data_IF_620875556272
#
_entry.id   IF_620875556272
#
_cell.length_a   1.000
_cell.length_b   1.000
_cell.length_c   1.000
_cell.angle_alpha   90.00
_cell.angle_beta   90.00
_cell.angle_gamma   90.00
#
_symmetry.space_group_name_H-M   'P 1'
#
loop_
_entity.id
_entity.type
_entity.pdbx_description
1 polymer ?
#
# COMPACT_ATOMS: atom_id res chain seq x y z
N UNK A 1 15.75 8.57 -4.77
CA UNK A 1 14.03 8.63 -4.10
C UNK A 1 13.16 8.17 -5.46
N UNK A 2 12.44 7.22 -5.76
CA UNK A 2 11.31 6.80 -6.38
C UNK A 2 10.71 7.43 -6.14
N UNK A 3 10.13 8.53 -7.74
CA UNK A 3 9.22 9.12 -7.97
C UNK A 3 8.16 8.15 -8.53
N UNK A 4 6.89 8.76 -7.45
CA UNK A 4 5.84 7.96 -8.17
C UNK A 4 5.66 7.84 -9.49
N UNK A 5 5.21 6.84 -10.24
CA UNK A 5 5.75 6.61 -11.61
C UNK A 5 4.13 6.95 -12.19
N UNK A 6 3.18 6.91 -11.09
CA UNK A 6 1.92 7.07 -11.94
C UNK A 6 1.10 8.36 -12.53
N UNK A 7 1.85 10.07 -11.99
CA UNK A 7 1.07 10.89 -12.27
C UNK A 7 1.89 11.64 -13.31
N UNK A 8 3.09 11.53 -13.68
CA UNK A 8 3.48 11.91 -15.26
C UNK A 8 2.74 10.77 -16.19
N UNK A 9 2.74 9.31 -16.18
CA UNK A 9 2.38 9.13 -17.39
C UNK A 9 1.02 8.63 -17.75
N UNK A 10 -0.21 8.72 -16.27
CA UNK A 10 -1.73 9.13 -16.38
C UNK A 10 -1.78 10.41 -17.35
N UNK A 11 -1.24 11.51 -17.40
CA UNK A 11 -0.91 12.91 -18.30
C UNK A 11 -1.14 12.93 -19.77
N UNK A 12 -0.32 11.68 -20.20
CA UNK A 12 0.61 12.02 -21.36
C UNK A 12 -0.35 12.26 -22.58
N UNK A 13 -1.71 11.24 -22.94
CA UNK A 13 -2.57 11.80 -23.61
C UNK A 13 -3.33 12.99 -23.33
N UNK A 14 -3.26 13.67 -22.71
CA UNK A 14 -4.32 14.94 -22.63
C UNK A 14 -3.40 16.23 -21.81
N UNK A 15 -1.91 15.71 -21.55
CA UNK A 15 -0.97 16.71 -20.81
C UNK A 15 -1.11 18.60 -21.42
N UNK A 16 -1.51 18.49 -22.83
CA UNK A 16 -1.52 19.69 -23.39
C UNK A 16 -2.72 20.11 -23.27
N UNK A 17 -3.44 19.42 -23.06
CA UNK A 17 -5.16 19.96 -23.29
C UNK A 17 -5.09 20.67 -21.38
N UNK A 18 -4.91 19.82 -20.68
CA UNK A 18 -4.81 19.95 -19.34
C UNK A 18 -3.62 21.32 -18.83
N UNK A 19 -2.66 21.29 -19.77
CA UNK A 19 -1.92 22.85 -18.89
C UNK A 19 -2.59 23.86 -19.68
N UNK A 20 -3.04 23.84 -20.90
CA UNK A 20 -3.74 25.05 -22.05
C UNK A 20 -5.00 25.73 -20.80
N UNK A 21 -5.60 24.74 -19.90
CA UNK A 21 -6.88 24.95 -19.55
C UNK A 21 -6.41 25.49 -17.81
N UNK A 22 -5.80 25.18 -17.73
CA UNK A 22 -4.78 25.40 -16.04
C UNK A 22 -4.01 26.81 -16.17
N UNK A 23 -3.33 26.92 -17.63
CA UNK A 23 -2.85 28.37 -17.59
C UNK A 23 -3.86 29.33 -18.23
N UNK A 24 -5.01 29.27 -18.71
CA UNK A 24 -6.32 30.24 -18.79
C UNK A 24 -6.76 30.37 -17.62
N UNK A 25 -6.83 29.59 -16.38
CA UNK A 25 -7.15 29.83 -15.01
C UNK A 25 -5.89 30.53 -14.38
N UNK A 26 -4.99 30.55 -14.93
CA UNK A 26 -3.86 31.28 -14.40
C UNK A 26 -2.68 30.31 -13.40
N UNK A 27 -3.01 29.25 -13.42
CA UNK A 27 -2.61 28.23 -13.03
C UNK A 27 -1.18 27.60 -13.58
N UNK A 28 0.06 27.66 -12.86
CA UNK A 28 1.15 26.73 -13.50
C UNK A 28 0.92 25.37 -13.08
N UNK A 29 0.88 24.25 -14.00
CA UNK A 29 0.64 23.06 -13.82
C UNK A 29 1.86 22.35 -13.12
N UNK A 30 3.29 22.84 -13.75
CA UNK A 30 4.98 22.37 -12.96
C UNK A 30 4.73 22.70 -11.87
N UNK A 31 3.97 23.83 -11.31
CA UNK A 31 4.22 24.03 -9.92
C UNK A 31 3.41 23.37 -8.88
N UNK A 32 2.23 22.94 -9.37
CA UNK A 32 1.19 21.99 -8.69
C UNK A 32 2.24 20.60 -8.82
N UNK A 33 2.14 19.89 -9.87
CA UNK A 33 2.85 18.30 -9.92
C UNK A 33 3.96 18.53 -8.96
N UNK A 34 4.98 19.83 -8.46
CA UNK A 34 5.95 19.76 -7.72
C UNK A 34 5.36 19.77 -6.11
N UNK A 35 4.06 19.67 -5.99
CA UNK A 35 3.58 19.70 -4.56
C UNK A 35 3.20 18.78 -3.96
N UNK A 36 2.45 17.65 -5.25
CA UNK A 36 1.78 16.79 -5.13
C UNK A 36 3.23 15.60 -4.33
N UNK A 37 3.14 15.06 -3.39
CA UNK A 37 3.73 13.75 -2.50
C UNK A 37 3.51 13.07 -3.32
N UNK A 38 5.07 11.81 -3.57
CA UNK A 38 5.13 10.62 -4.26
C UNK A 38 4.55 9.87 -2.86
N UNK A 39 3.78 8.49 -2.98
CA UNK A 39 3.68 7.36 -2.28
C UNK A 39 5.20 6.52 -2.02
N UNK A 40 5.66 6.68 -1.15
CA UNK A 40 7.57 6.19 -1.09
C UNK A 40 7.09 4.63 -0.39
N UNK A 41 6.13 3.61 -1.30
CA UNK A 41 6.08 2.60 -0.44
C UNK A 41 7.42 1.78 -1.03
N UNK A 42 8.71 1.90 -1.46
CA UNK A 42 9.69 0.98 -1.78
C UNK A 42 10.86 1.63 -1.46
N UNK A 43 11.80 1.20 -0.93
CA UNK A 43 13.39 1.43 -0.34
C UNK A 43 14.34 1.06 -1.90
N UNK A 44 14.77 1.83 -2.72
CA UNK A 44 15.98 1.38 -3.65
C UNK A 44 15.67 0.91 -4.78
N UNK A 45 16.86 -0.18 -5.09
CA UNK A 45 16.29 -0.71 -6.33
C UNK A 45 15.34 -1.60 -6.63
N UNK A 46 14.57 -2.48 -5.73
CA UNK A 46 13.57 -3.19 -5.89
C UNK A 46 12.66 -2.87 -5.79
N UNK A 47 12.34 -1.84 -4.94
CA UNK A 47 11.03 -0.81 -5.22
C UNK A 47 10.76 -0.48 -6.58
N UNK A 48 12.59 0.48 -7.01
CA UNK A 48 12.23 0.83 -8.47
C UNK A 48 11.79 -0.01 -9.37
N UNK A 49 12.08 -1.28 -9.44
CA UNK A 49 12.56 -2.52 -10.18
C UNK A 49 11.26 -2.65 -10.10
N UNK A 50 10.59 -3.29 -9.30
CA UNK A 50 8.92 -3.29 -9.28
C UNK A 50 8.02 -2.36 -10.43
N UNK A 51 8.40 -1.22 -9.57
CA UNK A 51 7.82 0.44 -10.81
C UNK A 51 8.10 0.10 -12.30
N UNK A 52 9.13 -0.04 -12.38
CA UNK A 52 9.90 0.16 -14.29
C UNK A 52 9.16 -1.10 -14.62
N UNK A 53 8.73 -2.23 -14.06
CA UNK A 53 8.18 -3.65 -14.58
C UNK A 53 6.95 -3.46 -14.84
N UNK A 54 6.42 -3.06 -14.29
CA UNK A 54 4.29 -2.66 -14.20
C UNK A 54 4.45 -1.82 -15.26
N UNK A 55 5.37 -0.39 -15.62
CA UNK A 55 5.40 0.31 -16.34
C UNK A 55 5.66 -0.04 -18.09
N UNK A 56 6.54 -1.16 -17.89
CA UNK A 56 7.22 -1.41 -19.17
C UNK A 56 6.07 -2.90 -19.85
N UNK A 57 5.32 -3.52 -18.70
CA UNK A 57 4.68 -4.64 -19.22
C UNK A 57 2.76 -3.75 -19.84
N UNK A 58 2.72 -2.92 -19.16
CA UNK A 58 1.71 -1.65 -19.61
C UNK A 58 1.48 -1.40 -20.77
N UNK A 59 3.46 -0.34 -21.12
CA UNK A 59 3.53 -0.10 -22.30
C UNK A 59 3.81 -1.33 -23.30
N UNK A 60 4.01 -2.29 -22.73
CA UNK A 60 4.28 -3.41 -23.97
C UNK A 60 3.07 -4.40 -24.33
N UNK A 61 1.48 -3.73 -23.52
CA UNK A 61 0.70 -4.31 -23.93
C UNK A 61 -0.09 -5.96 -23.01
N UNK A 62 1.05 -6.31 -22.11
CA UNK A 62 1.21 -7.51 -21.26
C UNK A 62 -0.16 -7.14 -20.12
N UNK A 63 -0.76 -7.82 -20.06
CA UNK A 63 -1.59 -7.92 -18.54
C UNK A 63 -0.51 -8.62 -17.58
N UNK A 64 -1.17 -7.55 -16.51
CA UNK A 64 -0.21 -7.75 -15.19
C UNK A 64 -0.65 -6.96 -14.17
N UNK A 65 -0.52 -7.32 -12.96
CA UNK A 65 -0.89 -7.59 -11.76
C UNK A 65 0.31 -7.55 -10.97
N UNK A 66 0.41 -6.24 -10.04
CA UNK A 66 1.47 -6.24 -9.33
C UNK A 66 0.85 -6.32 -8.04
N UNK A 67 1.90 -6.45 -6.73
CA UNK A 67 0.75 -6.99 -5.33
C UNK A 67 2.16 -5.99 -4.46
N UNK A 68 1.77 -5.09 -3.38
CA UNK A 68 2.25 -4.70 -2.53
C UNK A 68 1.58 -4.59 -1.68
N UNK A 69 2.31 -3.75 -0.30
CA UNK A 69 1.71 -3.84 1.00
C UNK A 69 1.09 -2.16 0.68
N UNK A 70 -0.12 -1.57 1.56
CA UNK A 70 -0.25 -0.46 1.19
C UNK A 70 0.22 0.46 2.74
N UNK A 71 1.40 0.45 2.78
CA UNK A 71 1.85 1.10 4.34
C UNK A 71 1.39 2.65 4.27
N UNK A 72 1.44 2.75 5.77
CA UNK A 72 0.53 3.82 5.97
C UNK A 72 1.49 5.38 6.37
N UNK A 73 2.53 4.48 6.27
CA UNK A 73 4.10 5.80 6.52
C UNK A 73 4.68 5.19 5.47
N UNK A 74 5.23 5.70 4.54
CA UNK A 74 6.10 5.42 3.53
C UNK A 74 7.37 5.18 3.66
N UNK A 75 8.31 5.45 2.84
CA UNK A 75 9.85 5.77 3.49
C UNK A 75 9.89 7.13 4.14
N UNK A 76 10.45 7.28 5.05
CA UNK A 76 10.68 8.22 5.94
C UNK A 76 11.31 9.47 5.37
N UNK A 77 10.62 10.70 6.24
CA UNK A 77 11.30 11.97 5.25
C UNK A 77 12.26 12.27 5.91
N UNK A 78 13.57 12.51 4.98
CA UNK A 78 14.81 13.10 5.36
C UNK A 78 14.58 14.25 5.68
N UNK A 79 15.34 15.08 7.40
CA UNK A 79 15.53 16.32 7.70
C UNK A 79 16.62 16.20 7.74
N UNK A 80 16.97 17.84 7.65
CA UNK A 80 18.78 17.96 8.37
C UNK A 80 18.41 19.31 9.46
N UNK A 81 19.29 18.50 10.56
CA UNK A 81 18.74 19.59 12.00
C UNK A 81 20.35 19.46 12.45
N UNK A 82 20.79 20.90 12.58
CA UNK A 82 22.05 20.93 12.87
C UNK A 82 23.51 20.22 12.34
N UNK A 83 23.36 19.99 10.88
CA UNK A 83 23.54 19.08 10.45
C UNK A 83 24.11 17.86 10.20
N UNK A 84 22.85 17.00 11.21
CA UNK A 84 22.70 15.51 11.10
C UNK A 84 21.49 15.44 10.60
N UNK A 85 20.86 13.88 10.17
CA UNK A 85 19.88 13.57 9.55
C UNK A 85 18.99 13.34 10.26
N UNK A 86 17.94 13.88 10.55
CA UNK A 86 16.92 13.37 11.45
C UNK A 86 15.39 12.76 10.57
N UNK A 87 14.87 11.24 10.81
CA UNK A 87 13.88 10.58 10.14
C UNK A 87 12.53 11.45 10.95
N UNK A 88 11.59 11.76 9.85
CA UNK A 88 10.20 11.52 10.07
C UNK A 88 9.23 11.13 9.62
N UNK A 89 8.22 10.67 10.27
CA UNK A 89 7.60 9.70 9.23
C UNK A 89 6.78 10.51 8.38
N UNK A 90 6.53 9.80 7.18
CA UNK A 90 5.79 10.27 5.75
C UNK A 90 4.73 9.97 5.78
N UNK A 91 4.00 10.59 6.17
CA UNK A 91 2.36 10.18 6.48
C UNK A 91 1.48 10.87 4.84
N UNK A 92 1.72 9.94 3.75
CA UNK A 92 1.44 10.35 2.45
C UNK A 92 0.15 10.33 2.35
N UNK A 93 -0.65 9.78 2.80
CA UNK A 93 -1.93 9.41 3.34
C UNK A 93 -2.83 10.84 4.02
N UNK A 94 -2.11 11.73 4.93
CA UNK A 94 -2.64 12.54 5.56
C UNK A 94 -4.07 13.71 5.00
N UNK A 95 -3.82 13.52 3.36
CA UNK A 95 -4.95 14.13 2.41
C UNK A 95 -5.89 13.22 1.25
N UNK A 96 -5.44 11.94 1.93
CA UNK A 96 -6.07 11.03 0.86
C UNK A 96 -5.07 10.76 -0.78
N UNK A 97 -5.39 9.96 -1.21
CA UNK A 97 -4.68 9.85 -2.20
C UNK A 97 -5.70 9.12 -3.92
N UNK A 98 -6.03 10.59 -4.34
CA UNK A 98 -6.52 10.48 -5.44
C UNK A 98 -6.60 9.43 -6.54
N UNK A 99 -5.20 8.45 -6.81
CA UNK A 99 -5.09 7.80 -7.65
C UNK A 99 -5.02 6.31 -7.10
N UNK A 100 -5.70 5.99 -5.85
CA UNK A 100 -5.94 4.80 -5.42
C UNK A 100 -7.81 4.49 -5.39
N UNK A 101 -7.89 3.38 -5.69
CA UNK A 101 -9.52 2.85 -5.37
C UNK A 101 -9.76 1.61 -4.90
N UNK A 102 -10.28 2.20 -3.21
CA UNK A 102 -10.49 0.75 -2.10
C UNK A 102 -11.74 -0.40 -2.63
N UNK A 103 -11.32 -1.41 -2.72
CA UNK A 103 -12.15 -2.58 -3.26
C UNK A 103 -12.04 -3.48 -2.23
N UNK A 104 -13.39 -2.91 -1.32
CA UNK A 104 -13.51 -3.81 0.15
C UNK A 104 -14.39 -5.24 -0.41
N UNK A 105 -14.76 -4.94 -2.06
CA UNK A 105 -15.80 -6.13 -2.18
C UNK A 105 -14.94 -7.39 -2.64
N UNK A 106 -13.52 -7.39 -3.10
CA UNK A 106 -12.38 -8.14 -2.86
C UNK A 106 -11.45 -8.23 -1.93
N UNK A 107 -12.07 -8.51 -0.67
CA UNK A 107 -11.25 -8.68 0.83
C UNK A 107 -10.85 -10.01 0.87
N UNK A 108 -9.72 -10.53 1.62
CA UNK A 108 -9.70 -11.96 2.37
C UNK A 108 -9.49 -11.76 3.43
N UNK A 109 -9.40 -13.07 3.74
CA UNK A 109 -8.93 -13.36 5.12
C UNK A 109 -7.37 -14.19 5.42
N UNK A 110 -6.53 -13.38 5.94
CA UNK A 110 -5.57 -13.61 6.07
C UNK A 110 -4.44 -14.07 7.33
N UNK A 111 -4.14 -15.71 7.16
CA UNK A 111 -4.06 -16.64 8.41
C UNK A 111 -2.49 -15.80 8.66
N UNK A 112 -1.95 -15.96 9.91
CA UNK A 112 -0.67 -15.76 10.29
C UNK A 112 -0.80 -16.62 11.48
N UNK A 113 0.44 -16.70 11.65
CA UNK A 113 1.30 -18.20 12.72
C UNK A 113 0.44 -19.09 12.84
N UNK A 114 0.68 -19.98 13.70
CA UNK A 114 -0.13 -20.95 14.25
C UNK A 114 0.36 -22.00 13.67
N UNK A 115 0.06 -23.71 13.27
CA UNK A 115 0.84 -24.31 13.59
C UNK A 115 -0.06 -25.49 12.36
N UNK A 116 0.06 -26.09 11.24
CA UNK A 116 -0.10 -27.17 9.94
C UNK A 116 -0.86 -28.48 10.91
N UNK A 117 -1.78 -28.92 10.84
CA UNK A 117 -2.24 -30.26 11.88
C UNK A 117 -2.59 -31.21 9.99
N UNK A 118 -2.42 -32.18 10.07
CA UNK A 118 -2.72 -33.63 9.34
C UNK A 118 -3.87 -33.97 9.42
N UNK A 119 -4.83 -34.21 8.69
CA UNK A 119 -6.08 -34.88 8.79
C UNK A 119 -6.17 -36.19 7.72
N UNK A 120 -6.26 -37.03 8.11
CA UNK A 120 -7.05 -38.17 7.55
C UNK A 120 -8.54 -37.86 6.77
N UNK A 121 -8.64 -37.99 5.54
CA UNK A 121 -10.19 -37.95 4.96
C UNK A 121 -10.23 -39.44 4.95
N UNK A 122 -11.83 -39.89 5.17
CA UNK A 122 -12.41 -41.05 4.30
C UNK A 122 -12.00 -41.85 2.69
N UNK A 123 -11.64 -40.37 2.02
CA UNK A 123 -11.55 -40.70 0.66
C UNK A 123 -9.56 -41.07 0.67
N UNK A 124 -9.00 -41.75 1.38
CA UNK A 124 -7.37 -41.77 1.59
C UNK A 124 -6.73 -40.29 0.90
N UNK A 125 -7.48 -39.23 0.98
CA UNK A 125 -6.46 -38.25 0.83
C UNK A 125 -5.94 -37.32 2.42
N UNK A 126 -4.89 -36.14 2.16
CA UNK A 126 -4.67 -36.25 3.57
C UNK A 126 -5.11 -34.50 3.42
N UNK A 127 -5.86 -34.10 4.80
CA UNK A 127 -6.02 -32.12 4.46
C UNK A 127 -5.23 -31.77 5.15
N UNK A 128 -4.88 -30.84 5.35
CA UNK A 128 -3.75 -30.08 6.18
C UNK A 128 -4.81 -28.32 6.58
N UNK A 129 -4.94 -28.35 8.34
CA UNK A 129 -5.90 -27.57 8.49
C UNK A 129 -4.75 -26.71 9.12
N UNK A 130 -4.80 -24.82 9.57
CA UNK A 130 -3.77 -24.17 10.21
C UNK A 130 -4.96 -24.16 11.61
N UNK A 131 -3.99 -24.35 12.19
CA UNK A 131 -4.73 -23.95 14.06
C UNK A 131 -3.90 -23.15 14.86
N UNK A 132 -4.56 -22.31 15.70
CA UNK A 132 -4.12 -21.09 16.31
C UNK A 132 -3.23 -20.22 16.03
N UNK A 133 -3.66 -19.69 14.49
CA UNK A 133 -3.29 -18.63 13.76
C UNK A 133 -4.23 -17.10 14.56
N UNK A 134 -3.64 -16.03 14.31
CA UNK A 134 -4.08 -14.95 14.29
C UNK A 134 -4.75 -14.42 12.81
N UNK A 135 -6.21 -13.93 12.43
CA UNK A 135 -6.13 -13.22 10.90
C UNK A 135 -6.82 -12.18 11.32
N UNK A 136 -6.45 -11.53 9.84
CA UNK A 136 -7.10 -10.30 9.73
C UNK A 136 -7.27 -10.32 8.06
N UNK A 137 -8.04 -9.22 7.81
CA UNK A 137 -9.38 -9.01 6.65
C UNK A 137 -8.17 -8.11 5.45
N UNK A 138 -7.48 -8.47 4.68
CA UNK A 138 -6.72 -7.82 3.77
C UNK A 138 -7.65 -7.45 2.75
N UNK A 139 -7.90 -6.01 2.76
CA UNK A 139 -8.09 -4.59 1.62
C UNK A 139 -7.98 -4.18 0.29
N UNK A 140 -8.10 -4.96 -0.65
CA UNK A 140 -7.06 -4.16 -1.94
C UNK A 140 -7.24 -2.53 -2.28
N UNK A 141 -6.38 -2.20 -2.56
CA UNK A 141 -6.25 -0.66 -3.56
C UNK A 141 -5.95 -0.78 -4.59
N UNK A 142 -6.57 -0.57 -5.79
CA UNK A 142 -6.19 -0.77 -7.06
C UNK A 142 -5.60 0.82 -7.23
N UNK A 143 -4.31 0.48 -7.93
CA UNK A 143 -3.52 1.79 -8.38
C UNK A 143 -3.31 1.97 -9.96
N UNK A 144 -3.66 2.35 -10.71
CA UNK A 144 -4.01 2.29 -12.52
C UNK A 144 -2.26 2.03 -12.90
N UNK A 145 -1.90 1.68 -13.53
CA UNK A 145 -0.58 1.76 -14.24
C UNK A 145 -0.73 2.37 -16.00
N UNK A 146 -0.74 3.02 -16.09
CA UNK A 146 -0.99 3.20 -17.68
C UNK A 146 0.10 3.19 -18.97
N UNK A 147 -0.01 2.57 -19.60
CA UNK A 147 1.32 2.25 -20.64
C UNK A 147 1.48 3.99 -21.31
N UNK A 148 2.64 3.39 -21.89
CA UNK A 148 3.03 4.59 -22.82
C UNK A 148 1.95 4.65 -24.21
N UNK A 149 1.82 5.93 -24.33
CA UNK A 149 1.65 5.73 -25.43
C UNK A 149 0.00 5.05 -26.34
N UNK A 150 -0.25 3.76 -25.53
CA UNK A 150 -1.41 3.13 -25.67
C UNK A 150 -2.43 3.12 -24.83
N UNK A 151 -3.21 1.99 -25.01
CA UNK A 151 -4.87 2.38 -23.95
C UNK A 151 -4.91 1.07 -22.92
N UNK A 152 -3.64 0.75 -22.55
CA UNK A 152 -2.86 -0.55 -21.63
C UNK A 152 -2.99 0.23 -20.73
N UNK A 153 -4.14 -0.09 -19.17
CA UNK A 153 -3.91 0.00 -17.87
C UNK A 153 -3.62 -1.51 -17.06
N UNK A 154 -2.47 -1.07 -16.81
CA UNK A 154 -2.50 -2.49 -15.49
C UNK A 154 -2.77 -2.15 -14.29
N UNK A 155 -2.41 -3.32 -13.25
CA UNK A 155 -3.16 -2.25 -11.94
C UNK A 155 -2.14 -3.28 -11.50
N UNK A 156 -1.59 -1.82 -10.18
CA UNK A 156 -0.90 -2.58 -9.15
C UNK A 156 -1.85 -2.60 -7.57
N UNK A 157 -2.15 -3.69 -7.03
CA UNK A 157 -3.19 -3.70 -6.42
C UNK A 157 -1.96 -3.67 -4.62
N UNK A 158 -2.21 -2.74 -4.08
CA UNK A 158 -1.51 -2.59 -2.67
C UNK A 158 -2.98 -3.04 -1.37
N UNK A 159 -1.90 -3.45 -0.83
CA UNK A 159 -3.30 -4.07 0.67
C UNK A 159 -3.34 -3.65 1.57
N UNK A 160 -4.01 -2.98 2.33
CA UNK A 160 -3.95 -2.87 3.63
C UNK A 160 -4.74 -3.82 4.82
N UNK A 161 -4.68 -3.70 5.76
CA UNK A 161 -4.90 -4.76 7.11
C UNK A 161 -5.86 -3.91 7.66
N UNK A 162 -7.65 -4.69 8.02
CA UNK A 162 -8.47 -4.23 8.84
C UNK A 162 -8.40 -5.63 9.67
N UNK A 163 -8.86 -5.34 11.23
CA UNK A 163 -9.34 -6.63 11.95
C UNK A 163 -10.32 -7.12 11.46
N UNK A 164 -10.46 -8.45 11.58
CA UNK A 164 -11.58 -9.53 11.55
C UNK A 164 -12.71 -9.06 11.94
N UNK A 165 -12.81 -8.59 13.40
CA UNK A 165 -13.95 -7.95 14.79
C UNK A 165 -13.54 -6.75 14.44
N UNK A 166 -14.77 -6.10 14.63
CA UNK A 166 -14.83 -4.82 15.08
C UNK A 166 -14.56 -3.99 16.27
N UNK A 167 -14.45 -3.77 16.98
CA UNK A 167 -13.95 -3.06 18.65
C UNK A 167 -14.49 -4.03 19.30
N UNK A 168 -14.09 -4.90 20.52
CA UNK A 168 -14.90 -5.74 21.15
C UNK A 168 -15.22 -4.89 22.66
N UNK A 169 -16.40 -4.12 22.51
CA UNK A 169 -16.98 -3.70 23.51
C UNK A 169 -17.15 -3.95 24.98
N UNK A 170 -17.14 -5.48 24.73
CA UNK A 170 -17.64 -6.11 26.43
C UNK A 170 -16.26 -6.31 27.26
N UNK A 171 -14.69 -6.19 26.36
CA UNK A 171 -13.86 -6.40 26.82
C UNK A 171 -13.35 -4.56 27.77
N UNK A 172 -13.62 -4.07 26.72
CA UNK A 172 -13.77 -2.45 27.20
C UNK A 172 -14.46 -2.14 28.35
N UNK A 173 -15.63 -2.12 28.60
CA UNK A 173 -16.66 -2.09 29.44
C UNK A 173 -16.61 -2.91 30.76
N UNK A 174 -15.23 -3.97 30.54
CA UNK A 174 -14.88 -4.66 31.49
C UNK A 174 -13.48 -4.22 32.09
N UNK A 175 -13.06 -2.90 31.51
CA UNK A 175 -11.80 -2.38 31.94
C UNK A 175 -10.60 -3.12 31.17
N UNK A 176 -10.54 -4.10 30.23
CA UNK A 176 -9.21 -4.16 29.76
C UNK A 176 -9.21 -4.00 28.14
N UNK A 177 -8.82 -2.76 27.83
CA UNK A 177 -8.73 -2.11 26.84
C UNK A 177 -7.54 -2.66 26.21
N UNK A 178 -6.50 -3.53 26.50
CA UNK A 178 -5.39 -4.15 25.71
C UNK A 178 -6.36 -5.03 24.62
N UNK A 179 -7.33 -5.66 25.61
CA UNK A 179 -8.00 -6.89 24.53
C UNK A 179 -9.10 -6.45 23.72
N UNK A 180 -9.95 -5.12 24.13
CA UNK A 180 -10.46 -4.51 23.48
C UNK A 180 -10.04 -4.14 21.68
N UNK A 181 -9.05 -3.90 22.05
CA UNK A 181 -8.14 -3.00 20.40
C UNK A 181 -6.96 -4.23 20.14
N UNK A 182 -6.93 -5.42 20.45
CA UNK A 182 -5.69 -6.40 20.30
C UNK A 182 -5.63 -6.65 18.65
N UNK A 183 -6.83 -7.10 17.97
CA UNK A 183 -6.90 -6.75 17.00
C UNK A 183 -6.70 -6.20 15.73
N UNK A 184 -6.78 -4.70 16.12
CA UNK A 184 -6.89 -3.58 15.55
C UNK A 184 -5.13 -3.36 15.70
N UNK A 185 -4.35 -3.39 17.18
CA UNK A 185 -3.10 -3.19 16.58
C UNK A 185 -2.17 -4.36 15.79
N UNK A 186 -2.84 -5.86 15.56
CA UNK A 186 -2.36 -6.75 15.03
C UNK A 186 -2.50 -6.10 13.79
N UNK A 187 -3.71 -5.82 12.82
CA UNK A 187 -3.66 -5.40 11.80
C UNK A 187 -3.12 -4.06 11.71
N UNK A 188 -3.00 -3.05 12.38
CA UNK A 188 -2.18 -1.64 12.24
C UNK A 188 -0.77 -1.99 12.12
N UNK A 189 0.11 -2.81 12.70
CA UNK A 189 1.52 -3.23 13.17
C UNK A 189 1.47 -3.97 11.40
N UNK A 190 0.70 -4.71 11.16
CA UNK A 190 1.41 -5.03 9.82
C UNK A 190 1.40 -4.37 8.41
N UNK A 191 0.84 -2.90 8.71
CA UNK A 191 0.54 -2.52 7.49
C UNK A 191 1.41 -0.61 7.59
N UNK A 192 1.69 -0.25 8.96
CA UNK A 192 2.01 0.89 9.51
C UNK A 192 3.08 1.52 9.06
N UNK A 193 4.31 0.70 8.65
CA UNK A 193 5.39 1.11 8.16
C UNK A 193 6.30 -0.01 7.30
N UNK A 194 6.78 1.10 6.43
CA UNK A 194 7.50 -0.16 5.42
C UNK A 194 8.94 -0.54 6.14
N UNK A 195 10.11 0.60 6.89
CA UNK A 195 11.18 0.54 7.62
C UNK A 195 11.17 1.11 9.31
N UNK A 196 11.32 -0.03 9.89
CA UNK A 196 10.98 -0.05 11.35
C UNK A 196 12.63 0.73 11.39
N UNK A 197 12.89 1.19 12.32
CA UNK A 197 14.70 1.73 12.76
C UNK A 197 15.46 0.61 13.43
N UNK A 198 16.30 0.48 12.46
CA UNK A 198 17.43 -0.56 12.92
C UNK A 198 18.08 -0.34 14.31
N UNK A 199 18.17 0.87 15.03
CA UNK A 199 18.13 1.05 16.35
C UNK A 199 18.16 0.39 17.70
N UNK A 200 17.52 -1.10 17.11
CA UNK A 200 16.99 -2.09 17.81
C UNK A 200 17.64 -3.55 17.43
N UNK A 201 19.46 -3.53 17.44
CA UNK A 201 20.53 -4.91 17.62
C UNK A 201 19.33 -5.61 18.81
N UNK A 202 19.25 -6.94 18.28
CA UNK A 202 18.12 -7.68 19.18
C UNK A 202 19.51 -8.79 19.45
#
# INVERSE_FOLDING_TARGET
>A
MSRGLGDVYKRQTVYNEVKEALEEMGINLNAIEDQEPDPALGNGGLGRLAACFMESLATLGYPAYGCGIRYHYGMFRQKIENGYQVEEPDNWLQNGYPFELKRPEYNFEVKFGGYVRAEAQPDGRTRFVQEGYQSVKAIPYDMPIVGYNNNVVNTLMIWDAEPMECFELDSFDKGDYHRAIEQQNLAKNLVEVLYPNDNHIA
#
